data_IF_571089620718
#
_entry.id   IF_571089620718
#
_cell.length_a   1.000
_cell.length_b   1.000
_cell.length_c   1.000
_cell.angle_alpha   90.00
_cell.angle_beta   90.00
_cell.angle_gamma   90.00
#
_symmetry.space_group_name_H-M   'P 1'
#
loop_
_entity.id
_entity.type
_entity.pdbx_description
1 polymer ?
#
# COMPACT_ATOMS: atom_id res chain seq x y z
N UNK A 1 18.28 6.68 6.98
CA UNK A 1 18.47 5.97 6.80
C UNK A 1 18.05 4.30 6.79
N UNK A 2 19.20 3.94 7.72
CA UNK A 2 19.45 2.52 8.38
C UNK A 2 17.59 2.00 9.18
N UNK A 3 16.96 3.02 9.76
CA UNK A 3 15.81 3.01 10.88
C UNK A 3 14.74 2.31 9.90
N UNK A 4 14.58 3.16 8.42
CA UNK A 4 13.55 2.92 7.76
C UNK A 4 14.12 1.44 7.07
N UNK A 5 15.01 1.03 6.66
CA UNK A 5 15.33 -0.17 5.96
C UNK A 5 14.67 -1.45 7.00
N UNK A 6 15.37 -0.71 8.50
CA UNK A 6 15.19 -2.16 9.38
C UNK A 6 13.76 -2.65 9.57
N UNK A 7 12.88 -1.09 9.81
CA UNK A 7 10.98 -1.12 9.46
C UNK A 7 10.80 -2.05 8.42
N UNK A 8 11.25 -1.67 7.27
CA UNK A 8 10.72 -2.77 5.84
C UNK A 8 11.54 -4.00 5.89
N UNK A 9 12.22 -4.40 6.40
CA UNK A 9 13.07 -5.82 6.50
C UNK A 9 12.22 -6.51 7.96
N UNK A 10 11.80 -5.86 8.53
CA UNK A 10 10.91 -6.23 10.07
C UNK A 10 9.46 -6.68 9.30
N UNK A 11 8.89 -5.45 8.63
CA UNK A 11 7.48 -5.85 7.72
C UNK A 11 7.59 -6.91 6.64
N UNK A 12 8.83 -6.98 5.84
CA UNK A 12 8.51 -8.16 4.95
C UNK A 12 8.47 -9.80 5.90
N UNK A 13 9.39 -9.70 6.89
CA UNK A 13 9.98 -10.97 7.51
C UNK A 13 8.01 -11.08 8.06
N UNK A 14 7.35 -10.07 8.67
CA UNK A 14 6.54 -10.78 9.43
C UNK A 14 5.13 -10.65 8.25
N UNK A 15 5.33 -10.66 7.13
CA UNK A 15 3.83 -10.77 5.90
C UNK A 15 4.45 -11.99 4.68
N UNK A 16 3.43 -12.85 5.22
CA UNK A 16 3.69 -14.06 4.14
C UNK A 16 3.45 -13.14 2.68
N UNK A 17 2.19 -12.36 2.55
CA UNK A 17 2.14 -11.64 1.46
C UNK A 17 3.33 -10.74 0.47
N UNK A 18 3.82 -9.76 1.36
CA UNK A 18 5.62 -9.51 0.86
C UNK A 18 6.18 -11.07 0.72
N UNK A 19 6.58 -12.04 1.44
CA UNK A 19 7.34 -12.86 1.34
C UNK A 19 7.25 -13.48 0.04
N UNK A 20 6.28 -13.94 -0.32
CA UNK A 20 5.22 -15.32 -1.27
C UNK A 20 4.49 -14.97 -2.14
N UNK A 21 3.34 -13.88 -1.72
CA UNK A 21 2.25 -13.36 -2.26
C UNK A 21 2.37 -13.41 -3.78
N UNK A 22 1.19 -13.39 -4.21
CA UNK A 22 0.75 -12.75 -5.56
C UNK A 22 1.45 -11.10 -5.93
N UNK A 23 1.78 -10.75 -6.86
CA UNK A 23 1.26 -9.16 -7.50
C UNK A 23 1.00 -9.08 -8.05
N UNK A 24 -0.37 -7.92 -7.71
CA UNK A 24 -1.31 -7.54 -8.75
C UNK A 24 -1.36 -5.84 -8.76
N UNK A 25 -1.38 -5.39 -10.39
CA UNK A 25 -1.31 -3.82 -10.34
C UNK A 25 -2.86 -3.31 -10.23
N UNK A 26 -2.89 -2.22 -9.55
CA UNK A 26 -4.16 -1.70 -9.43
C UNK A 26 -3.58 -0.34 -10.32
N UNK A 27 -2.57 0.11 -9.40
CA UNK A 27 -2.41 1.51 -10.81
C UNK A 27 -0.84 1.79 -11.16
N UNK A 28 -0.94 2.53 -12.44
CA UNK A 28 0.69 3.02 -12.79
C UNK A 28 0.06 3.99 -13.10
N UNK A 29 1.01 5.01 -12.96
CA UNK A 29 1.35 6.80 -13.13
C UNK A 29 2.36 6.77 -13.75
N UNK A 30 3.15 8.41 -13.57
CA UNK A 30 4.12 8.51 -14.23
C UNK A 30 5.32 8.69 -13.03
N UNK A 31 4.94 9.12 -11.87
CA UNK A 31 5.76 9.10 -10.32
C UNK A 31 5.52 8.05 -9.58
N UNK A 32 4.41 7.28 -9.36
CA UNK A 32 3.82 6.50 -8.72
C UNK A 32 2.94 4.71 -9.17
N UNK A 33 3.25 3.93 -8.53
CA UNK A 33 2.62 2.86 -8.52
C UNK A 33 2.35 2.16 -7.42
N UNK A 34 0.92 1.24 -8.04
CA UNK A 34 -0.03 0.92 -6.22
C UNK A 34 -0.17 -0.37 -7.11
N UNK A 35 -0.05 -1.36 -5.45
CA UNK A 35 -0.46 -2.86 -6.07
C UNK A 35 -0.67 -3.33 -4.98
N UNK A 36 -1.02 -4.56 -5.23
CA UNK A 36 -1.59 -5.95 -4.08
C UNK A 36 -0.51 -6.80 -3.82
N UNK A 37 -0.66 -7.41 -2.49
CA UNK A 37 0.58 -8.49 -2.33
C UNK A 37 -0.41 -9.13 -0.90
N UNK A 38 -0.66 -10.17 -2.13
CA UNK A 38 -1.85 -11.42 -1.83
C UNK A 38 -0.90 -12.99 -1.50
N UNK A 39 -1.91 -13.47 -0.31
CA UNK A 39 -2.10 -14.91 -0.30
C UNK A 39 -3.28 -15.28 0.33
N UNK A 40 -3.32 -16.68 0.79
CA UNK A 40 -4.56 -17.00 1.06
C UNK A 40 -5.39 -15.95 2.46
N UNK A 41 -4.36 -15.84 4.04
CA UNK A 41 -4.45 -14.87 4.39
C UNK A 41 -3.93 -13.50 4.92
N UNK A 42 -3.22 -13.26 4.12
CA UNK A 42 -2.06 -11.59 3.93
C UNK A 42 -2.76 -11.00 3.39
N UNK A 43 -3.33 -10.08 3.37
CA UNK A 43 -3.51 -8.57 2.01
C UNK A 43 -3.16 -7.58 2.68
N UNK A 44 -2.21 -7.21 1.80
CA UNK A 44 -1.28 -5.84 1.54
C UNK A 44 -1.82 -5.45 0.28
N UNK A 45 -1.93 -3.54 0.20
CA UNK A 45 -1.79 -2.92 -0.40
C UNK A 45 -0.51 -2.08 -0.20
N UNK A 46 -0.02 -1.87 -1.59
CA UNK A 46 1.54 -1.13 -1.54
C UNK A 46 1.48 0.21 -2.19
N UNK A 47 1.98 1.17 -2.15
CA UNK A 47 2.41 2.76 -2.70
C UNK A 47 3.42 2.85 -2.86
N UNK A 48 4.46 2.95 -4.10
CA UNK A 48 5.09 3.38 -4.12
C UNK A 48 6.03 4.49 -5.16
N UNK A 49 6.13 5.70 -4.71
CA UNK A 49 5.76 6.96 -5.39
C UNK A 49 7.90 7.70 -5.03
N UNK A 50 7.96 8.16 -6.52
CA UNK A 50 9.29 8.86 -6.53
C UNK A 50 9.47 10.11 -7.02
N UNK A 51 8.24 10.63 -6.73
CA UNK A 51 8.13 12.31 -6.89
C UNK A 51 6.36 12.53 -6.13
N UNK A 52 6.59 13.83 -5.72
CA UNK A 52 4.68 14.05 -5.87
C UNK A 52 4.02 14.00 -6.80
N UNK A 53 2.75 13.45 -6.91
CA UNK A 53 1.92 12.70 -8.10
C UNK A 53 0.60 13.23 -7.99
N UNK A 54 -0.20 13.13 -8.51
CA UNK A 54 -1.89 13.13 -8.34
C UNK A 54 -2.39 12.27 -7.75
N UNK A 55 -3.10 12.46 -6.79
CA UNK A 55 -3.67 11.34 -5.42
C UNK A 55 -4.64 10.19 -6.65
N UNK A 56 -3.25 9.13 -5.86
CA UNK A 56 -4.65 7.85 -6.11
C UNK A 56 -6.04 7.50 -5.58
N UNK A 57 -7.20 7.34 -6.25
CA UNK A 57 -8.38 6.78 -5.72
C UNK A 57 -8.82 5.55 -5.99
N UNK A 58 -9.06 5.01 -4.80
CA UNK A 58 -8.98 3.29 -4.89
C UNK A 58 -10.67 3.23 -4.33
N UNK A 59 -12.07 2.74 -5.30
CA UNK A 59 -13.19 2.16 -4.97
C UNK A 59 -12.86 1.20 -3.69
N UNK A 60 -13.22 1.27 -2.49
CA UNK A 60 -13.58 0.71 -1.04
C UNK A 60 -14.01 -0.36 -0.95
N UNK A 61 -14.87 -0.49 -2.53
CA UNK A 61 -15.87 -1.92 -3.16
C UNK A 61 -14.86 -3.30 -3.87
N UNK A 62 -13.93 -2.47 -4.23
CA UNK A 62 -12.80 -3.04 -5.37
C UNK A 62 -11.42 -3.93 -4.66
N UNK A 63 -11.51 -3.40 -3.74
CA UNK A 63 -10.48 -4.03 -2.31
C UNK A 63 -10.79 -4.52 -1.55
N UNK A 64 -12.37 -5.37 -1.31
CA UNK A 64 -12.82 -6.18 -0.81
C UNK A 64 -12.41 -6.57 0.37
N UNK A 65 -12.17 -5.00 1.35
CA UNK A 65 -12.04 -5.05 2.76
C UNK A 65 -12.82 -4.27 3.34
N UNK A 66 -12.83 -4.82 4.66
CA UNK A 66 -13.80 -3.99 5.63
C UNK A 66 -12.76 -3.38 6.52
N UNK A 67 -11.64 -3.45 6.73
CA UNK A 67 -10.47 -2.05 7.28
C UNK A 67 -9.59 -1.91 6.88
N UNK A 68 -8.55 -1.01 6.84
CA UNK A 68 -7.66 -0.54 6.34
C UNK A 68 -6.38 -0.58 7.35
N UNK A 69 -5.42 -1.01 7.88
CA UNK A 69 -4.90 -1.10 8.53
C UNK A 69 -3.26 -0.49 8.84
N UNK A 70 -2.90 0.71 8.63
CA UNK A 70 -1.66 1.18 8.94
C UNK A 70 0.07 0.71 9.32
N UNK A 71 0.41 -0.25 8.14
CA UNK A 71 1.52 -0.77 8.92
C UNK A 71 3.04 0.25 8.16
N UNK A 72 2.98 0.82 7.20
CA UNK A 72 4.23 1.79 7.07
C UNK A 72 3.80 2.63 6.61
N UNK A 73 4.47 4.12 7.13
CA UNK A 73 3.85 5.39 6.79
C UNK A 73 2.39 6.30 6.93
N UNK A 74 1.79 6.76 5.75
CA UNK A 74 1.06 7.64 6.16
C UNK A 74 -0.18 7.11 5.42
N UNK A 75 -1.77 6.86 6.86
CA UNK A 75 -2.88 6.17 6.60
C UNK A 75 -3.44 7.13 5.73
N UNK A 76 -3.83 5.96 4.65
CA UNK A 76 -5.00 6.92 3.71
C UNK A 76 -6.19 7.28 4.11
N UNK A 77 -7.06 8.26 3.39
CA UNK A 77 -8.03 9.01 3.93
C UNK A 77 -9.05 8.42 3.06
N UNK A 78 -10.10 7.54 3.90
CA UNK A 78 -11.41 7.65 3.59
C UNK A 78 -12.23 9.39 3.01
N UNK A 79 -12.79 8.74 1.63
CA UNK A 79 -14.41 10.27 1.29
C UNK A 79 -14.85 9.49 -0.17
N UNK A 80 -15.97 9.61 0.42
CA UNK A 80 -17.26 8.94 0.00
C UNK A 80 -16.77 7.77 -0.65
N UNK A 81 -16.74 6.66 -0.05
CA UNK A 81 -16.38 5.14 -0.21
C UNK A 81 -15.24 4.87 -1.32
N UNK A 82 -13.68 5.91 -1.56
CA UNK A 82 -12.79 5.86 -1.94
C UNK A 82 -11.91 5.80 -1.00
N UNK A 83 -10.59 5.17 -0.90
CA UNK A 83 -9.58 4.71 -0.36
C UNK A 83 -8.71 5.99 -1.27
N UNK A 84 -8.65 7.34 -0.76
CA UNK A 84 -7.55 8.28 -1.23
C UNK A 84 -5.59 8.04 -0.86
N UNK A 85 -5.00 7.70 -1.64
CA UNK A 85 -3.34 7.51 -1.11
C UNK A 85 -2.50 8.70 -1.02
N UNK A 86 -1.94 8.95 -0.08
CA UNK A 86 -0.74 9.88 0.10
C UNK A 86 -0.25 10.25 -1.22
N UNK A 87 0.17 11.45 -1.49
CA UNK A 87 0.64 11.92 -2.91
C UNK A 87 1.85 12.43 -2.66
N UNK A 88 2.22 12.74 -1.35
CA UNK A 88 3.93 13.61 -1.04
C UNK A 88 4.99 12.26 -1.57
N UNK A 89 5.66 12.85 -2.60
CA UNK A 89 6.71 11.55 -2.78
C UNK A 89 8.28 12.51 -2.69
N UNK A 90 9.10 11.74 -2.71
CA UNK A 90 9.40 10.21 -2.82
C UNK A 90 9.25 9.88 -1.39
N UNK A 91 7.86 8.48 -1.65
CA UNK A 91 7.90 7.96 0.15
C UNK A 91 7.09 5.99 -0.53
N UNK A 92 7.18 5.22 0.01
CA UNK A 92 6.39 4.47 0.44
C UNK A 92 5.80 3.55 1.17
N UNK A 93 4.55 3.51 1.01
CA UNK A 93 3.69 2.70 1.74
C UNK A 93 2.89 1.53 2.30
N UNK A 94 3.25 1.49 3.29
CA UNK A 94 1.72 -0.35 3.17
C UNK A 94 0.63 -0.30 4.21
N UNK A 95 -0.12 -0.65 4.01
CA UNK A 95 -1.51 -1.16 4.22
C UNK A 95 -2.15 -2.40 4.44
N UNK A 96 -2.66 -3.02 5.56
CA UNK A 96 -3.01 -3.83 5.70
C UNK A 96 -4.47 -3.60 5.43
N UNK A 97 -5.28 -4.86 4.23
CA UNK A 97 -6.55 -5.13 4.33
C UNK A 97 -7.30 -6.50 4.85
N UNK A 98 -8.59 -6.08 5.68
CA UNK A 98 -8.89 -6.95 6.63
C UNK A 98 -10.22 -7.14 6.23
#
# INVERSE_FOLDING_TARGET
LLGWYRECIRLRRGSDALAHGSMQWLHVGPDVVVYLRETATDRLLCCAARATHAAVQLPVESLQCSRVDTLLGVAPQLVENRLVLPASGPAFHVWKLV
#
